data_IF_843865869749
#
_entry.id   IF_843865869749
#
_cell.length_a   1.000
_cell.length_b   1.000
_cell.length_c   1.000
_cell.angle_alpha   90.00
_cell.angle_beta   90.00
_cell.angle_gamma   90.00
#
_symmetry.space_group_name_H-M   'P 1'
#
loop_
_entity.id
_entity.type
_entity.pdbx_description
1 polymer ?
#
# COMPACT_ATOMS: atom_id res chain seq x y z
N UNK A 1 -16.57 22.49 -23.26
CA UNK A 1 -15.60 21.10 -23.30
C UNK A 1 -15.42 20.31 -21.79
N UNK A 2 -15.55 19.24 -22.07
CA UNK A 2 -14.78 18.25 -20.76
C UNK A 2 -14.92 18.12 -19.46
N UNK A 3 -16.06 18.74 -18.55
CA UNK A 3 -16.52 18.91 -17.28
C UNK A 3 -15.98 16.90 -16.93
N UNK A 4 -17.00 16.04 -17.43
CA UNK A 4 -16.22 14.55 -17.79
C UNK A 4 -14.85 14.10 -17.22
N UNK A 5 -14.18 14.48 -18.53
CA UNK A 5 -12.85 14.39 -18.70
C UNK A 5 -12.20 14.54 -17.44
N UNK A 6 -12.62 16.00 -17.07
CA UNK A 6 -11.37 16.10 -15.68
C UNK A 6 -11.52 15.61 -14.58
N UNK A 7 -13.32 15.10 -14.29
CA UNK A 7 -13.52 14.20 -13.24
C UNK A 7 -13.08 12.48 -13.56
N UNK A 8 -12.67 12.18 -14.45
CA UNK A 8 -12.20 10.75 -14.77
C UNK A 8 -10.25 10.84 -14.26
N UNK A 9 -9.92 11.79 -15.06
CA UNK A 9 -8.85 12.17 -14.73
C UNK A 9 -8.09 12.42 -13.38
N UNK A 10 -8.99 13.03 -12.54
CA UNK A 10 -8.82 13.42 -11.19
C UNK A 10 -8.99 11.99 -10.35
N UNK A 11 -10.01 10.45 -10.91
CA UNK A 11 -9.97 9.70 -10.06
C UNK A 11 -9.05 8.61 -10.44
N UNK A 12 -8.35 8.58 -11.49
CA UNK A 12 -6.98 7.80 -11.82
C UNK A 12 -6.03 8.46 -11.29
N UNK A 13 -5.78 9.74 -10.90
CA UNK A 13 -4.81 10.61 -9.71
C UNK A 13 -4.84 10.00 -8.97
N UNK A 14 -6.08 10.02 -8.55
CA UNK A 14 -6.41 9.50 -6.71
C UNK A 14 -5.80 8.19 -6.50
N UNK A 15 -6.19 7.61 -7.55
CA UNK A 15 -6.11 5.52 -7.28
C UNK A 15 -4.27 5.59 -7.53
N UNK A 16 -3.62 5.91 -8.55
CA UNK A 16 -2.20 6.26 -8.85
C UNK A 16 -1.80 6.81 -7.03
N UNK A 17 -2.03 7.83 -6.37
CA UNK A 17 -1.63 8.38 -5.11
C UNK A 17 -1.66 7.09 -4.14
N UNK A 18 -3.11 6.46 -3.90
CA UNK A 18 -3.58 5.55 -3.07
C UNK A 18 -2.34 4.64 -3.43
N UNK A 19 -1.90 3.90 -4.24
CA UNK A 19 -0.80 3.06 -4.32
C UNK A 19 0.11 3.22 -4.53
N UNK A 20 0.59 4.49 -4.30
CA UNK A 20 2.01 5.21 -4.52
C UNK A 20 1.94 5.23 -2.93
N UNK A 21 1.25 5.47 -2.10
CA UNK A 21 0.94 5.50 -0.45
C UNK A 21 1.24 4.54 0.04
N UNK A 22 0.09 2.88 -0.55
CA UNK A 22 0.66 1.98 -0.27
C UNK A 22 2.20 1.33 -0.20
N UNK A 23 2.79 2.03 -1.34
CA UNK A 23 3.75 1.30 -1.49
C UNK A 23 4.57 1.95 -0.38
N UNK A 24 4.78 3.26 0.23
CA UNK A 24 5.79 3.89 1.13
C UNK A 24 5.06 3.25 2.25
N UNK A 25 4.45 2.86 2.63
CA UNK A 25 3.85 1.80 3.76
C UNK A 25 4.72 0.97 3.71
N UNK A 26 4.64 -0.01 2.43
CA UNK A 26 5.25 -1.33 2.36
C UNK A 26 6.70 -1.12 2.57
N UNK A 27 7.30 -0.16 1.79
CA UNK A 27 9.12 0.64 2.07
C UNK A 27 9.17 0.47 3.32
N UNK A 28 8.73 1.46 4.23
CA UNK A 28 8.64 1.51 5.62
C UNK A 28 8.66 -0.02 6.37
N UNK A 29 8.18 -0.45 5.95
CA UNK A 29 7.89 -2.15 6.57
C UNK A 29 9.65 -2.92 6.07
N UNK A 30 9.44 -2.61 4.98
CA UNK A 30 11.04 -3.27 4.48
C UNK A 30 12.24 -2.44 5.49
N UNK A 31 12.19 -1.35 5.26
CA UNK A 31 13.38 -0.94 6.32
C UNK A 31 13.02 -1.16 7.60
N UNK A 32 12.53 -1.50 8.45
CA UNK A 32 11.97 -2.06 9.67
C UNK A 32 12.38 -3.23 10.08
N UNK A 33 12.42 -4.34 8.84
CA UNK A 33 12.90 -5.57 9.24
C UNK A 33 14.08 -5.30 8.90
N UNK A 34 14.81 -4.69 8.27
CA UNK A 34 16.26 -4.16 7.85
C UNK A 34 16.81 -4.20 8.97
N UNK A 35 16.57 -3.14 10.33
CA UNK A 35 16.69 -3.12 11.25
C UNK A 35 17.22 -4.03 12.21
N UNK A 36 16.08 -5.13 12.19
CA UNK A 36 16.36 -6.15 13.00
C UNK A 36 18.04 -6.88 12.64
N UNK A 37 18.34 -6.94 11.50
CA UNK A 37 19.49 -7.44 10.84
C UNK A 37 21.20 -6.70 10.82
N UNK A 38 20.94 -5.53 10.97
CA UNK A 38 21.72 -4.42 11.24
C UNK A 38 21.95 -4.00 12.44
N UNK A 39 23.41 -3.30 12.55
CA UNK A 39 23.93 -2.96 14.02
C UNK A 39 24.67 -1.39 13.41
N UNK A 40 24.36 -0.49 14.59
CA UNK A 40 25.27 0.36 14.58
C UNK A 40 24.57 1.52 13.61
N UNK A 41 25.77 2.58 12.97
CA UNK A 41 25.17 3.84 12.57
C UNK A 41 24.28 2.92 11.38
N UNK A 42 24.07 2.24 10.40
CA UNK A 42 23.03 1.89 9.93
C UNK A 42 21.64 1.86 10.54
N UNK A 43 21.58 1.41 11.50
CA UNK A 43 20.17 1.93 12.17
C UNK A 43 19.99 3.61 11.79
N UNK A 44 20.73 4.18 12.15
CA UNK A 44 19.97 5.50 12.26
C UNK A 44 19.58 5.86 10.53
N UNK A 45 20.31 5.62 9.84
CA UNK A 45 20.12 5.55 7.94
C UNK A 45 18.62 4.84 8.22
N UNK A 46 18.23 4.02 8.75
CA UNK A 46 16.94 3.36 8.62
C UNK A 46 15.94 3.65 9.20
N UNK A 47 16.26 4.29 10.38
CA UNK A 47 15.45 5.31 10.97
C UNK A 47 14.49 6.44 9.98
N UNK A 48 15.73 6.85 9.61
CA UNK A 48 15.51 8.38 9.22
C UNK A 48 14.53 7.98 7.83
N UNK A 49 15.02 6.53 6.88
CA UNK A 49 14.16 6.35 5.97
C UNK A 49 13.11 5.88 6.12
N UNK A 50 12.79 5.45 7.33
CA UNK A 50 11.15 4.92 7.89
C UNK A 50 10.23 6.24 7.95
N UNK A 51 11.16 7.32 8.70
CA UNK A 51 10.30 8.33 8.95
C UNK A 51 10.16 9.26 7.54
N UNK A 52 10.86 9.03 6.25
CA UNK A 52 10.71 9.61 5.48
C UNK A 52 9.76 8.77 4.67
N UNK A 53 9.34 7.89 4.66
CA UNK A 53 8.26 6.65 3.83
C UNK A 53 6.94 7.07 4.97
N UNK A 54 6.85 7.09 5.93
CA UNK A 54 5.42 7.46 6.76
C UNK A 54 5.38 8.71 6.30
N UNK A 55 5.93 10.19 6.49
CA UNK A 55 5.68 11.06 5.94
C UNK A 55 5.32 11.49 4.46
N UNK A 56 6.18 10.84 3.80
CA UNK A 56 5.33 10.56 2.74
C UNK A 56 4.46 10.01 2.02
N UNK A 57 3.59 8.45 2.65
CA UNK A 57 2.71 8.14 2.86
C UNK A 57 1.80 8.96 3.36
N UNK A 58 1.59 9.00 4.55
CA UNK A 58 0.78 10.55 5.31
C UNK A 58 0.16 11.34 3.98
N UNK A 59 1.30 12.30 3.77
CA UNK A 59 1.47 13.47 2.84
C UNK A 59 0.59 13.41 1.93
N UNK A 60 0.45 11.92 0.98
CA UNK A 60 -0.31 11.55 0.04
C UNK A 60 -1.79 11.13 1.12
N UNK A 61 -1.90 10.64 1.46
CA UNK A 61 -3.44 10.60 1.95
C UNK A 61 -4.15 11.93 2.57
N UNK A 62 -3.28 12.47 3.09
CA UNK A 62 -3.90 14.21 3.65
C UNK A 62 -4.23 14.64 2.42
N UNK A 63 -3.18 14.49 1.16
CA UNK A 63 -3.32 15.46 0.09
C UNK A 63 -4.60 14.96 -1.16
N UNK A 64 -4.46 13.97 -0.60
CA UNK A 64 -6.06 12.93 -1.33
C UNK A 64 -7.15 13.65 -0.61
N UNK A 65 -7.52 13.04 0.72
CA UNK A 65 -8.41 13.92 1.71
C UNK A 65 -8.64 15.57 1.64
N UNK A 66 -7.94 16.09 1.48
CA UNK A 66 -7.93 17.59 1.31
C UNK A 66 -8.52 18.20 -0.07
N UNK A 67 -7.88 17.77 -1.19
CA UNK A 67 -8.23 17.66 -2.20
C UNK A 67 -9.45 17.20 -2.80
N UNK A 68 -10.14 15.69 -2.22
CA UNK A 68 -10.99 15.58 -2.40
C UNK A 68 -12.21 16.06 -1.84
N UNK A 69 -12.19 15.91 -0.22
CA UNK A 69 -13.23 16.59 0.18
C UNK A 69 -13.40 18.12 0.62
N UNK A 70 -12.40 19.10 -0.09
CA UNK A 70 -12.61 20.40 -0.13
C UNK A 70 -13.81 21.06 -1.19
N UNK A 71 -14.05 19.79 -2.64
CA UNK A 71 -14.73 20.62 -3.43
C UNK A 71 -16.04 19.55 -3.33
N UNK A 72 -16.23 18.63 -2.86
CA UNK A 72 -17.56 17.43 -2.62
C UNK A 72 -18.62 18.04 -1.59
N UNK A 73 -19.92 18.34 -2.46
CA UNK A 73 -20.82 18.44 -1.40
C UNK A 73 -21.35 17.18 -0.09
N UNK A 74 -21.75 17.62 0.75
CA UNK A 74 -22.34 16.71 1.68
C UNK A 74 -22.75 15.17 1.69
N UNK A 75 -23.67 15.48 0.12
CA UNK A 75 -24.64 14.79 -0.46
C UNK A 75 -23.62 13.82 -1.18
N UNK A 76 -22.73 13.86 -1.48
CA UNK A 76 -21.59 12.95 -2.72
C UNK A 76 -20.52 12.48 -1.72
N UNK A 77 -20.27 13.31 -0.77
CA UNK A 77 -19.01 12.45 0.42
C UNK A 77 -19.90 11.21 0.83
N UNK A 78 -21.13 11.07 0.89
CA UNK A 78 -21.88 10.12 1.86
C UNK A 78 -22.28 9.37 0.34
N UNK A 79 -21.78 9.57 -0.71
CA UNK A 79 -22.62 8.45 -1.74
C UNK A 79 -21.03 8.20 -2.18
N UNK A 80 -19.87 8.76 -1.86
CA UNK A 80 -17.84 8.26 -2.27
C UNK A 80 -17.90 7.21 -0.85
N UNK A 81 -18.46 7.55 -0.11
CA UNK A 81 -18.05 6.74 1.19
C UNK A 81 -18.60 5.28 1.11
N UNK A 82 -19.65 4.70 0.15
CA UNK A 82 -20.64 3.97 -0.15
C UNK A 82 -19.90 2.38 -0.59
N UNK A 83 -19.95 1.41 0.56
CA UNK A 83 -19.56 -0.24 0.43
C UNK A 83 -19.83 -0.36 -1.17
N UNK A 84 -20.44 -0.52 -1.64
CA UNK A 84 -20.65 -1.00 -2.91
C UNK A 84 -20.11 0.39 -4.18
N UNK A 85 -19.31 1.31 -4.25
CA UNK A 85 -17.96 2.14 -5.01
C UNK A 85 -17.36 1.20 -5.51
N UNK A 86 -17.35 1.44 -6.49
CA UNK A 86 -16.10 1.28 -7.77
C UNK A 86 -14.65 0.89 -7.17
N UNK A 87 -14.27 2.10 -5.86
CA UNK A 87 -12.85 2.26 -5.56
C UNK A 87 -12.96 0.56 -4.17
N UNK A 88 -13.87 0.49 -3.80
CA UNK A 88 -14.22 0.01 -2.68
C UNK A 88 -14.22 -1.97 -3.61
N UNK A 89 -14.71 -2.11 -3.93
CA UNK A 89 -15.00 -3.29 -5.41
C UNK A 89 -13.41 -3.41 -5.66
N UNK A 90 -12.64 -2.78 -6.32
CA UNK A 90 -11.16 -2.60 -6.44
C UNK A 90 -10.12 -2.99 -5.66
N UNK A 91 -10.45 -2.40 -4.26
CA UNK A 91 -9.93 -2.24 -3.09
C UNK A 91 -10.23 -3.93 -2.52
N UNK A 92 -11.19 -4.37 -2.40
CA UNK A 92 -11.45 -5.84 -2.22
C UNK A 92 -11.04 -6.60 -2.98
N UNK A 93 -11.14 -7.03 -4.60
CA UNK A 93 -10.14 -7.55 -5.38
C UNK A 93 -8.74 -7.82 -5.15
N UNK A 94 -8.46 -6.34 -5.01
CA UNK A 94 -6.92 -6.44 -4.14
C UNK A 94 -6.38 -6.88 -3.30
N UNK A 95 -7.38 -6.93 -2.66
CA UNK A 95 -6.75 -7.47 -1.04
C UNK A 95 -6.96 -8.56 -1.24
N UNK A 96 -8.09 -9.74 -1.75
CA UNK A 96 -8.44 -10.97 -1.87
C UNK A 96 -6.78 -12.22 -2.73
N UNK A 97 -6.76 -11.22 -3.62
CA UNK A 97 -5.24 -11.45 -4.32
C UNK A 97 -4.14 -11.57 -3.37
N UNK A 98 -3.84 -9.76 -2.79
CA UNK A 98 -2.26 -9.96 -1.92
C UNK A 98 -2.45 -10.70 -1.37
N UNK A 99 -3.47 -11.19 -0.57
CA UNK A 99 -3.58 -12.08 0.52
C UNK A 99 -3.07 -13.36 0.34
N UNK A 100 -3.69 -13.79 -1.13
CA UNK A 100 -3.74 -15.55 -1.64
C UNK A 100 -2.10 -15.49 -2.19
N UNK A 101 -1.44 -14.33 -2.74
CA UNK A 101 -0.13 -14.47 -2.90
C UNK A 101 0.91 -13.95 -1.88
N UNK A 102 0.49 -13.63 -0.58
CA UNK A 102 1.77 -13.71 0.54
C UNK A 102 1.39 -15.46 1.42
N UNK A 103 -0.39 -15.66 1.02
CA UNK A 103 -0.28 -17.25 1.44
C UNK A 103 0.80 -17.86 1.07
N UNK A 104 0.65 -17.81 -0.58
CA UNK A 104 1.67 -18.63 -1.09
C UNK A 104 2.98 -18.52 -1.40
N UNK A 105 3.61 -17.39 -1.18
CA UNK A 105 5.39 -16.83 -0.78
C UNK A 105 5.31 -17.20 0.90
N UNK A 106 4.66 -17.08 2.07
CA UNK A 106 4.66 -17.79 2.59
C UNK A 106 4.72 -19.58 3.02
N UNK A 107 4.19 -20.14 2.19
CA UNK A 107 4.35 -21.41 2.19
C UNK A 107 5.92 -21.85 1.37
N UNK A 108 6.08 -21.00 0.57
CA UNK A 108 7.54 -21.19 0.26
C UNK A 108 8.38 -20.49 1.52
N UNK A 109 8.12 -19.64 2.06
CA UNK A 109 9.18 -19.09 2.83
C UNK A 109 9.39 -20.09 3.92
N UNK A 110 8.49 -21.03 4.84
CA UNK A 110 8.27 -21.84 5.73
C UNK A 110 9.74 -23.02 5.36
N UNK A 111 10.25 -23.63 4.91
CA UNK A 111 11.21 -24.49 4.98
C UNK A 111 12.37 -23.65 4.22
N UNK A 112 12.79 -22.35 3.70
CA UNK A 112 13.47 -21.58 3.97
C UNK A 112 13.94 -20.70 5.86
N UNK A 113 12.91 -20.57 6.23
CA UNK A 113 12.89 -20.03 7.44
C UNK A 113 13.43 -20.88 8.26
N UNK A 114 12.89 -22.16 8.32
CA UNK A 114 13.26 -23.42 9.28
C UNK A 114 15.26 -23.96 9.00
N UNK A 115 15.70 -23.50 7.64
CA UNK A 115 17.17 -23.98 7.75
C UNK A 115 18.27 -23.02 7.48
N UNK A 116 17.63 -21.31 7.07
CA UNK A 116 18.70 -20.18 6.71
C UNK A 116 18.37 -19.09 7.61
N UNK A 117 16.43 -19.10 7.98
CA UNK A 117 16.44 -17.75 8.64
C UNK A 117 16.04 -18.79 10.35
N UNK A 118 16.38 -19.22 11.09
CA UNK A 118 16.25 -19.86 12.20
C UNK A 118 16.13 -19.04 13.15
N UNK A 119 17.68 -17.69 13.45
CA UNK A 119 18.01 -17.24 14.35
C UNK A 119 17.50 -16.07 14.31
N UNK A 120 16.39 -15.73 13.48
CA UNK A 120 16.17 -14.47 13.20
C UNK A 120 15.02 -14.20 14.27
N UNK A 121 14.63 -12.75 14.95
CA UNK A 121 13.51 -12.82 15.86
C UNK A 121 12.17 -12.68 15.12
N UNK A 122 11.21 -13.24 15.69
CA UNK A 122 9.73 -12.71 15.67
C UNK A 122 9.50 -12.18 14.81
N UNK A 123 9.80 -10.65 15.33
CA UNK A 123 9.82 -9.22 15.04
C UNK A 123 10.72 -8.96 13.34
N UNK A 124 11.36 -9.70 13.46
CA UNK A 124 11.88 -9.45 11.78
C UNK A 124 10.73 -10.13 10.54
N UNK A 125 10.06 -11.40 11.02
CA UNK A 125 9.37 -12.06 9.93
C UNK A 125 8.01 -11.27 9.99
N UNK A 126 7.60 -10.83 11.06
CA UNK A 126 6.13 -10.01 11.20
C UNK A 126 6.25 -8.72 10.18
N UNK A 127 7.47 -7.97 10.76
CA UNK A 127 7.62 -6.96 9.50
C UNK A 127 7.69 -7.46 8.29
N UNK A 128 8.83 -8.55 8.00
CA UNK A 128 8.61 -8.85 6.53
C UNK A 128 7.21 -9.03 5.96
N UNK A 129 6.24 -9.62 6.36
CA UNK A 129 5.18 -10.55 6.02
C UNK A 129 4.60 -9.14 5.82
N UNK A 130 3.87 -8.11 6.90
CA UNK A 130 3.51 -6.72 6.64
C UNK A 130 3.84 -5.82 5.45
N UNK A 131 5.41 -5.93 5.02
CA UNK A 131 6.02 -5.42 4.16
C UNK A 131 5.26 -6.14 2.54
N UNK A 132 5.66 -7.31 2.55
CA UNK A 132 4.98 -8.30 1.43
C UNK A 132 3.43 -8.26 1.16
N UNK A 133 2.44 -8.01 2.05
CA UNK A 133 1.23 -7.92 1.83
C UNK A 133 0.82 -6.75 1.34
N UNK A 134 1.21 -5.75 1.63
CA UNK A 134 1.31 -4.19 1.62
C UNK A 134 1.90 -4.18 0.46
N UNK A 135 3.43 -4.58 -0.09
CA UNK A 135 3.69 -4.51 -1.22
C UNK A 135 3.11 -5.30 -2.47
N UNK A 136 2.64 -6.45 -2.41
CA UNK A 136 1.68 -7.27 -2.60
C UNK A 136 0.60 -6.30 -3.45
N UNK A 137 -0.39 -6.22 -2.14
CA UNK A 137 -1.35 -5.32 -2.43
C UNK A 137 -1.52 -4.04 -3.57
N UNK A 138 -0.52 -3.37 -3.10
CA UNK A 138 -0.36 -2.09 -3.89
C UNK A 138 -0.29 -2.44 -5.39
N UNK A 139 0.74 -3.44 -5.43
CA UNK A 139 0.80 -3.72 -7.15
C UNK A 139 0.01 -4.56 -7.57
N UNK A 140 -0.74 -5.14 -6.79
CA UNK A 140 -2.39 -5.80 -7.39
C UNK A 140 -3.01 -4.77 -7.80
N UNK A 141 -3.38 -4.06 -6.96
CA UNK A 141 -4.26 -3.11 -6.64
C UNK A 141 -4.28 -1.65 -8.05
N UNK A 142 -3.02 -1.27 -7.97
CA UNK A 142 -2.80 -0.90 -9.24
C UNK A 142 -2.43 -1.61 -10.88
N UNK A 143 -2.71 -2.98 -10.55
CA UNK A 143 -2.64 -3.54 -12.30
C UNK A 143 -4.19 -3.84 -12.72
N UNK A 144 -4.94 -3.95 -11.39
CA UNK A 144 -6.54 -4.53 -11.70
C UNK A 144 -7.26 -2.87 -12.05
N UNK A 145 -6.76 -1.63 -10.99
CA UNK A 145 -6.98 -0.65 -11.82
C UNK A 145 -7.03 -0.41 -13.36
N UNK A 146 -5.46 -0.24 -13.42
CA UNK A 146 -5.17 0.30 -14.86
C UNK A 146 -6.02 -0.62 -16.01
N UNK A 147 -6.64 -2.08 -15.39
CA UNK A 147 -6.99 -3.10 -16.48
C UNK A 147 -8.98 -2.38 -16.37
N UNK A 148 -9.21 -1.96 -14.81
CA UNK A 148 -10.26 -1.77 -15.61
C UNK A 148 -11.03 -0.57 -15.97
N UNK A 149 -10.20 0.55 -15.80
CA UNK A 149 -9.84 1.33 -16.51
C UNK A 149 -9.89 1.97 -18.00
N UNK A 150 -9.37 0.50 -18.78
CA UNK A 150 -9.44 0.24 -20.06
C UNK A 150 -10.33 -0.58 -21.02
N UNK A 151 -11.17 -0.75 -20.23
CA UNK A 151 -12.62 -1.55 -20.52
C UNK A 151 -13.43 -1.00 -20.55
#
# INVERSE_FOLDING_TARGET
MNKKKNNAEIADRHQQLITLALLFWALKYVASAAKVIVEGSTVFYLDLIEIVFVVLGLGIFITIIFSKFRNLSKAERRSYIDPDGYLFSIAKKAMSRSWAITFIVLAFLEPVTKHYLADLPPRFFIKAIIALLLGTFSITFFILDRKESSG
#
